data_IF_045873133873
#
_entry.id   IF_045873133873
#
_cell.length_a   1.000
_cell.length_b   1.000
_cell.length_c   1.000
_cell.angle_alpha   90.00
_cell.angle_beta   90.00
_cell.angle_gamma   90.00
#
_symmetry.space_group_name_H-M   'P 1'
#
loop_
_entity.id
_entity.type
_entity.pdbx_description
1 polymer ?
#
# COMPACT_ATOMS: atom_id res chain seq x y z
N UNK A 1 -16.51 -21.51 -5.98
CA UNK A 1 -16.66 -20.01 -5.42
C UNK A 1 -15.43 -19.06 -6.58
N UNK A 2 -16.26 -17.90 -6.39
CA UNK A 2 -15.00 -16.98 -7.15
C UNK A 2 -13.57 -17.01 -6.67
N UNK A 3 -12.88 -17.01 -7.57
CA UNK A 3 -11.33 -17.05 -6.91
C UNK A 3 -10.76 -15.79 -6.10
N UNK A 4 -10.69 -15.66 -5.33
CA UNK A 4 -10.30 -14.66 -4.14
C UNK A 4 -9.23 -14.05 -4.14
N UNK A 5 -7.93 -14.39 -4.85
CA UNK A 5 -6.87 -13.92 -5.58
C UNK A 5 -7.62 -12.90 -6.73
N UNK A 6 -8.35 -13.23 -7.32
CA UNK A 6 -8.85 -12.39 -8.53
C UNK A 6 -9.50 -11.12 -8.49
N UNK A 7 -10.79 -11.93 -7.09
CA UNK A 7 -12.00 -10.85 -6.88
C UNK A 7 -11.20 -9.66 -5.65
N UNK A 8 -9.89 -9.40 -4.98
CA UNK A 8 -9.42 -8.76 -4.70
C UNK A 8 -8.37 -7.92 -5.85
N UNK A 9 -7.90 -8.44 -6.31
CA UNK A 9 -7.72 -7.93 -7.18
C UNK A 9 -8.42 -6.63 -8.24
N UNK A 10 -9.35 -7.46 -8.76
CA UNK A 10 -10.22 -6.46 -9.53
C UNK A 10 -10.76 -5.53 -8.69
N UNK A 11 -11.55 -5.76 -7.40
CA UNK A 11 -11.45 -4.43 -6.69
C UNK A 11 -10.69 -3.47 -6.18
N UNK A 12 -9.24 -3.94 -6.03
CA UNK A 12 -8.23 -2.83 -6.47
C UNK A 12 -8.13 -2.07 -7.77
N UNK A 13 -8.24 -2.25 -8.81
CA UNK A 13 -8.73 -2.33 -10.09
C UNK A 13 -10.03 -1.39 -10.57
N UNK A 14 -11.00 -1.96 -10.00
CA UNK A 14 -12.22 -0.88 -10.09
C UNK A 14 -13.51 -1.05 -8.85
N UNK A 15 -13.04 0.24 -8.36
CA UNK A 15 -13.25 0.26 -6.64
C UNK A 15 -14.66 0.88 -6.89
N UNK A 16 -15.52 0.43 -6.21
CA UNK A 16 -16.74 0.29 -6.29
C UNK A 16 -17.24 1.41 -5.62
N UNK A 17 -16.41 2.03 -4.79
CA UNK A 17 -16.74 3.40 -4.12
C UNK A 17 -15.58 4.17 -4.95
N UNK A 18 -15.71 5.54 -5.45
CA UNK A 18 -15.19 6.81 -6.50
C UNK A 18 -14.55 6.84 -5.47
N UNK A 19 -13.98 7.05 -4.19
CA UNK A 19 -13.70 7.85 -3.11
C UNK A 19 -12.10 7.74 -3.32
N UNK A 20 -11.39 7.17 -4.21
CA UNK A 20 -9.75 6.48 -4.36
C UNK A 20 -9.55 6.76 -5.40
N UNK A 21 -9.85 7.75 -5.98
CA UNK A 21 -9.67 8.73 -7.57
C UNK A 21 -8.97 9.66 -7.70
N UNK A 22 -8.24 9.87 -6.97
CA UNK A 22 -7.15 11.07 -7.22
C UNK A 22 -6.57 11.11 -8.78
N UNK A 23 -7.14 11.96 -9.93
CA UNK A 23 -6.64 12.25 -10.95
C UNK A 23 -6.69 11.07 -12.06
N UNK A 24 -6.69 10.98 -13.42
CA UNK A 24 -7.53 10.48 -14.23
C UNK A 24 -5.64 9.56 -14.28
N UNK A 25 -6.62 8.15 -13.59
CA UNK A 25 -6.30 7.53 -13.82
C UNK A 25 -4.91 6.29 -12.90
N UNK A 26 -4.77 6.79 -12.24
CA UNK A 26 -4.00 6.06 -11.27
C UNK A 26 -4.78 4.88 -10.23
N UNK A 27 -3.84 4.25 -9.97
CA UNK A 27 -4.49 2.76 -9.46
C UNK A 27 -3.78 3.54 -7.73
N UNK A 28 -4.77 4.10 -6.85
CA UNK A 28 -4.48 4.78 -5.61
C UNK A 28 -4.45 3.30 -4.37
N UNK A 29 -3.95 3.04 -3.65
CA UNK A 29 -3.73 1.89 -2.35
C UNK A 29 -4.79 3.16 -1.30
N UNK A 30 -4.91 2.46 -0.47
CA UNK A 30 -6.20 2.78 0.39
C UNK A 30 -6.27 1.87 1.71
N UNK A 31 -6.54 2.43 2.67
CA UNK A 31 -6.36 1.57 3.89
C UNK A 31 -7.38 0.56 4.04
N UNK A 32 -8.44 0.36 3.03
CA UNK A 32 -9.23 -0.92 2.63
C UNK A 32 -8.54 -2.18 1.59
N UNK A 33 -8.02 -1.22 1.03
CA UNK A 33 -6.96 -2.40 0.04
C UNK A 33 -5.85 -3.01 1.15
N UNK A 34 -5.25 -2.45 1.31
CA UNK A 34 -4.43 -2.59 2.56
C UNK A 34 -5.04 -4.21 3.64
N UNK A 35 -6.31 -3.98 4.01
CA UNK A 35 -6.82 -4.45 4.68
C UNK A 35 -7.20 -5.99 3.81
N UNK A 36 -7.79 -5.59 2.87
CA UNK A 36 -7.77 -7.22 1.72
C UNK A 36 -7.07 -7.56 1.31
N UNK A 37 -5.78 -7.15 1.50
CA UNK A 37 -4.50 -7.70 0.55
C UNK A 37 -3.99 -8.39 1.96
N UNK A 38 -3.65 -8.19 3.40
CA UNK A 38 -3.48 -8.79 4.19
C UNK A 38 -4.54 -9.95 5.09
N UNK A 39 -5.81 -9.43 4.53
CA UNK A 39 -6.63 -10.85 4.65
C UNK A 39 -6.51 -11.83 3.75
N UNK A 40 -6.26 -11.46 2.25
CA UNK A 40 -5.82 -12.39 1.61
C UNK A 40 -4.31 -13.24 1.23
N UNK A 41 -3.48 -12.69 2.15
CA UNK A 41 -1.72 -12.87 2.34
C UNK A 41 -1.88 -13.92 3.92
N UNK A 42 -2.91 -13.59 4.46
CA UNK A 42 -3.45 -14.69 5.91
C UNK A 42 -3.97 -16.05 5.43
N UNK A 43 -4.64 -16.13 4.12
CA UNK A 43 -4.91 -17.30 3.62
C UNK A 43 -4.18 -17.78 2.74
N UNK A 44 -3.37 -17.24 2.14
CA UNK A 44 -2.40 -18.09 1.33
C UNK A 44 -2.87 -18.78 0.40
N UNK A 45 -3.68 -17.82 -0.56
CA UNK A 45 -4.13 -18.54 -1.62
C UNK A 45 -3.25 -19.49 -2.67
N UNK A 46 -3.99 -20.25 -3.52
CA UNK A 46 -3.13 -20.81 -4.94
C UNK A 46 -3.54 -19.37 -5.88
N UNK A 47 -2.36 -19.60 -6.62
CA UNK A 47 -2.80 -17.99 -7.64
C UNK A 47 -2.67 -18.48 -8.87
N UNK A 48 -3.45 -18.22 -10.13
CA UNK A 48 -3.42 -18.70 -11.15
C UNK A 48 -2.68 -18.24 -11.84
N UNK A 49 -2.09 -18.64 -13.03
CA UNK A 49 -0.93 -18.03 -13.89
C UNK A 49 -1.52 -16.67 -14.06
N UNK A 50 -2.75 -16.70 -14.61
CA UNK A 50 -3.46 -14.84 -15.53
C UNK A 50 -3.37 -13.97 -14.14
N UNK A 51 -3.84 -14.52 -13.18
CA UNK A 51 -4.29 -13.48 -12.04
C UNK A 51 -2.63 -13.20 -11.47
N UNK A 52 -2.04 -13.61 -11.73
CA UNK A 52 -0.40 -13.66 -11.58
C UNK A 52 0.35 -12.65 -12.52
N UNK A 53 -0.33 -12.75 -13.94
CA UNK A 53 0.06 -11.94 -14.64
C UNK A 53 -0.25 -10.32 -14.51
N UNK A 54 -1.85 -10.74 -14.07
CA UNK A 54 -3.16 -9.11 -13.81
C UNK A 54 -1.98 -8.37 -12.66
N UNK A 55 -1.52 -8.88 -11.73
CA UNK A 55 -1.00 -8.54 -10.44
C UNK A 55 0.44 -7.99 -10.87
N UNK A 56 0.95 -8.41 -11.59
CA UNK A 56 2.35 -8.09 -11.87
C UNK A 56 2.14 -6.68 -13.27
N UNK A 57 1.09 -6.58 -13.91
CA UNK A 57 1.11 -5.40 -14.47
C UNK A 57 1.10 -4.34 -13.05
N UNK A 58 -0.12 -4.21 -12.33
CA UNK A 58 -0.72 -3.43 -11.10
C UNK A 58 0.37 -3.44 -10.52
N UNK A 59 1.96 -4.59 -9.87
CA UNK A 59 2.50 -3.99 -9.49
C UNK A 59 3.48 -3.12 -9.81
N UNK A 60 3.89 -3.43 -11.19
CA UNK A 60 4.89 -2.36 -12.22
C UNK A 60 4.25 -0.46 -12.22
N UNK A 61 2.95 -0.81 -12.20
CA UNK A 61 1.97 0.41 -12.50
C UNK A 61 2.12 1.31 -11.03
N UNK A 62 1.95 0.28 -10.08
CA UNK A 62 2.66 0.78 -8.48
C UNK A 62 3.61 1.35 -8.12
N UNK A 63 4.64 0.76 -9.00
CA UNK A 63 6.53 0.99 -8.65
C UNK A 63 6.79 1.76 -9.88
N UNK A 64 6.22 2.36 -10.83
CA UNK A 64 6.24 3.70 -11.65
C UNK A 64 5.31 4.99 -10.32
N UNK A 65 4.27 4.57 -9.91
CA UNK A 65 3.89 5.64 -9.40
C UNK A 65 4.68 5.99 -8.16
N UNK A 66 5.48 5.01 -7.43
CA UNK A 66 6.01 5.04 -6.07
C UNK A 66 7.47 6.11 -6.71
N UNK A 67 7.95 5.92 -8.11
CA UNK A 67 9.14 6.30 -8.54
C UNK A 67 8.81 8.09 -8.79
N UNK A 68 7.66 8.71 -8.65
CA UNK A 68 7.27 9.67 -9.45
C UNK A 68 6.50 10.52 -7.40
N UNK A 69 6.11 9.18 -6.25
CA UNK A 69 5.59 9.73 -5.14
C UNK A 69 6.04 8.75 -4.19
N UNK A 70 7.69 8.73 -3.49
CA UNK A 70 7.80 8.04 -3.09
C UNK A 70 7.65 8.12 -1.44
N UNK A 71 7.00 8.79 -1.32
CA UNK A 71 6.92 9.35 0.37
C UNK A 71 5.27 8.23 0.78
N UNK A 72 5.02 7.79 0.14
CA UNK A 72 3.68 7.15 0.35
C UNK A 72 3.49 5.60 0.77
N UNK A 73 3.96 5.60 2.35
CA UNK A 73 4.14 4.58 3.38
C UNK A 73 3.03 3.51 2.61
N UNK A 74 1.50 3.74 2.91
CA UNK A 74 0.79 3.19 2.41
C UNK A 74 0.61 2.54 0.85
N UNK A 75 0.80 2.86 -0.30
CA UNK A 75 1.50 2.31 -1.13
C UNK A 75 2.71 1.18 -1.49
N UNK A 76 3.73 1.76 -1.00
CA UNK A 76 4.78 0.36 -0.62
C UNK A 76 3.96 -0.49 0.37
N UNK A 77 3.47 -0.70 0.99
CA UNK A 77 3.40 -1.56 1.76
C UNK A 77 2.01 -2.23 0.90
N UNK A 78 1.15 -2.22 0.28
CA UNK A 78 0.31 -2.30 -0.69
C UNK A 78 1.20 -3.31 -2.10
N UNK A 79 2.26 -2.47 -2.14
CA UNK A 79 3.35 -3.38 -3.31
C UNK A 79 3.69 -4.30 -2.72
N UNK A 80 4.30 -4.53 -1.39
CA UNK A 80 4.91 -5.38 -1.30
C UNK A 80 3.84 -6.36 -0.22
N UNK A 81 2.75 -6.13 -0.32
CA UNK A 81 1.78 -7.06 0.07
C UNK A 81 1.46 -7.64 -1.43
N UNK A 82 1.49 -7.16 -2.61
CA UNK A 82 1.16 -7.77 -3.84
C UNK A 82 1.90 -8.53 -4.44
N UNK A 83 3.48 -8.25 -3.92
CA UNK A 83 5.03 -9.19 -4.69
C UNK A 83 4.43 -10.44 -3.74
N UNK A 84 4.34 -10.57 -2.27
CA UNK A 84 4.65 -11.36 -1.24
C UNK A 84 2.99 -12.95 -1.64
N UNK A 85 1.88 -12.11 -1.81
CA UNK A 85 0.38 -12.87 -1.93
C UNK A 85 0.73 -13.41 -3.48
N UNK A 86 0.95 -12.85 -4.38
CA UNK A 86 1.12 -13.10 -5.70
C UNK A 86 2.40 -14.00 -6.07
N UNK A 87 3.30 -14.15 -5.69
CA UNK A 87 4.63 -14.70 -5.86
C UNK A 87 5.47 -13.67 -6.94
N UNK A 88 5.43 -13.07 -6.73
CA UNK A 88 6.28 -11.64 -7.76
C UNK A 88 7.48 -11.68 -7.61
N UNK A 89 8.36 -11.87 -6.43
CA UNK A 89 9.42 -11.19 -6.01
C UNK A 89 10.62 -11.57 -7.85
N UNK A 90 10.94 -12.25 -7.93
CA UNK A 90 11.69 -13.21 -9.07
C UNK A 90 11.46 -12.01 -10.45
N UNK A 91 10.13 -10.91 -10.36
CA UNK A 91 10.27 -10.38 -11.54
C UNK A 91 10.88 -8.74 -10.77
N UNK A 92 11.65 -8.44 -9.71
CA UNK A 92 11.55 -7.39 -9.12
C UNK A 92 13.37 -7.46 -8.60
N UNK A 93 13.93 -6.34 -8.85
CA UNK A 93 15.33 -6.60 -7.72
C UNK A 93 15.18 -6.42 -6.60
N UNK A 94 15.30 -7.63 -6.17
CA UNK A 94 15.38 -7.67 -4.30
C UNK A 94 16.28 -6.72 -3.54
N UNK A 95 17.44 -6.21 -4.08
CA UNK A 95 17.95 -5.03 -2.83
C UNK A 95 17.15 -3.55 -2.79
N UNK A 96 16.56 -3.25 -4.04
CA UNK A 96 14.93 -2.19 -4.00
C UNK A 96 13.84 -2.73 -3.11
N UNK A 97 13.06 -4.08 -3.08
CA UNK A 97 12.76 -4.35 -2.22
C UNK A 97 12.60 -4.50 -0.71
N UNK A 98 14.35 -5.14 -0.50
CA UNK A 98 14.82 -4.53 1.00
C UNK A 98 14.88 -2.96 0.84
N UNK A 99 14.99 -2.58 0.68
CA UNK A 99 14.95 -1.24 0.91
C UNK A 99 13.43 -0.50 0.92
N UNK A 100 12.63 -1.12 0.04
CA UNK A 100 11.23 -0.67 0.51
C UNK A 100 10.78 -1.45 1.72
N UNK A 101 10.74 -2.34 2.09
CA UNK A 101 10.82 -2.97 3.16
C UNK A 101 11.38 -2.29 4.32
N UNK A 102 12.56 -1.91 4.83
CA UNK A 102 13.05 -0.92 5.46
C UNK A 102 12.44 0.53 5.67
N UNK A 103 11.86 1.01 4.50
CA UNK A 103 11.16 2.51 4.66
C UNK A 103 9.88 2.15 5.24
N UNK A 104 8.99 0.92 5.37
CA UNK A 104 8.02 0.71 5.84
C UNK A 104 7.89 0.49 6.99
N UNK A 105 8.61 0.46 7.07
CA UNK A 105 9.68 -0.61 9.01
C UNK A 105 9.68 0.81 9.91
N UNK A 106 10.48 1.79 9.54
CA UNK A 106 10.65 2.83 10.08
C UNK A 106 9.62 3.99 10.16
N UNK A 107 8.46 4.04 9.38
CA UNK A 107 7.15 4.40 9.42
C UNK A 107 6.24 4.08 10.14
N UNK A 108 6.34 2.76 10.57
CA UNK A 108 5.33 1.84 11.46
C UNK A 108 6.49 2.40 12.95
N UNK A 109 7.88 2.03 13.20
CA UNK A 109 8.29 2.76 14.36
C UNK A 109 8.06 3.87 15.02
N UNK A 110 8.15 5.04 13.67
CA UNK A 110 7.41 6.89 13.99
C UNK A 110 6.28 6.37 14.15
N UNK A 111 5.22 5.86 13.81
CA UNK A 111 4.08 5.92 14.43
C UNK A 111 3.86 5.15 15.70
N UNK A 112 4.57 4.22 15.94
CA UNK A 112 4.90 3.34 17.73
C UNK A 112 5.38 4.63 18.32
N UNK A 113 6.69 5.34 17.81
CA UNK A 113 6.70 6.08 18.82
C UNK A 113 6.29 7.44 19.34
N UNK A 114 5.41 7.83 18.56
CA UNK A 114 4.80 9.09 18.36
C UNK A 114 3.62 8.87 19.61
N UNK A 115 3.01 7.47 19.57
CA UNK A 115 2.47 6.64 20.64
C UNK A 115 2.68 6.62 22.12
N UNK A 116 3.76 5.96 22.07
CA UNK A 116 3.87 5.69 22.96
C UNK A 116 4.95 6.82 23.88
N UNK A 117 5.53 7.77 23.52
CA UNK A 117 5.95 9.45 24.10
C UNK A 117 4.63 10.30 24.09
N UNK A 118 3.19 9.41 23.97
CA UNK A 118 2.26 10.20 24.69
C UNK A 118 1.46 11.28 23.62
N UNK A 119 1.67 11.31 22.49
CA UNK A 119 1.73 12.55 21.80
C UNK A 119 0.30 12.25 21.62
N UNK A 120 -0.58 11.12 21.52
CA UNK A 120 -1.98 10.43 21.10
C UNK A 120 -3.10 11.47 22.65
N UNK A 121 -2.34 11.68 23.17
CA UNK A 121 -3.65 12.63 24.27
C UNK A 121 -3.26 13.73 24.00
N UNK A 122 -2.34 14.58 23.45
CA UNK A 122 -1.89 15.84 23.30
C UNK A 122 -2.73 16.19 22.28
N UNK A 123 -3.11 15.33 21.10
CA UNK A 123 -3.46 15.59 19.30
C UNK A 123 -4.95 15.83 19.61
N UNK A 124 -5.28 17.68 19.65
CA UNK A 124 -6.39 18.31 18.85
C UNK A 124 -6.97 17.75 17.84
N UNK A 125 -8.71 17.48 17.54
CA UNK A 125 -9.25 17.31 16.37
C UNK A 125 -8.34 17.93 15.14
N UNK A 126 -7.69 19.13 15.35
CA UNK A 126 -7.11 19.58 14.46
C UNK A 126 -5.26 19.31 13.90
N UNK A 127 -4.67 18.99 15.37
CA UNK A 127 -3.42 18.06 14.71
C UNK A 127 -3.65 16.52 14.51
N UNK A 128 -5.20 16.01 14.41
CA UNK A 128 -5.44 14.32 14.21
C UNK A 128 -5.01 14.81 13.16
N UNK A 129 -6.29 16.17 12.26
CA UNK A 129 -6.20 15.85 10.63
C UNK A 129 -4.53 16.41 10.43
N UNK A 130 -4.30 17.26 11.33
CA UNK A 130 -2.27 17.43 10.58
C UNK A 130 -1.66 16.39 10.82
N UNK A 131 -1.61 15.40 11.85
CA UNK A 131 -0.63 13.76 11.43
C UNK A 131 -1.36 13.39 10.87
N UNK A 132 -3.02 13.10 10.28
CA UNK A 132 -3.33 12.42 8.91
C UNK A 132 -2.74 13.47 7.73
N UNK A 133 -2.88 14.59 7.72
CA UNK A 133 -2.50 15.70 6.50
C UNK A 133 -0.88 15.30 6.44
N UNK A 134 -0.27 14.86 7.31
CA UNK A 134 1.07 15.12 7.20
C UNK A 134 2.01 13.67 6.89
N UNK A 135 1.15 12.75 7.44
CA UNK A 135 1.28 11.33 6.72
C UNK A 135 0.53 11.28 5.30
N UNK A 136 -0.54 11.94 5.20
CA UNK A 136 -1.13 11.74 3.67
C UNK A 136 -0.83 13.28 3.12
N UNK A 137 0.61 13.78 2.94
CA UNK A 137 0.66 15.60 2.39
C UNK A 137 2.24 15.65 2.55
N UNK A 138 2.91 14.46 3.22
CA UNK A 138 4.50 15.03 3.56
C UNK A 138 5.53 15.47 2.67
N UNK A 139 5.05 15.67 1.84
CA UNK A 139 5.67 16.25 0.94
C UNK A 139 5.22 17.71 0.22
N UNK A 140 5.20 18.69 0.92
CA UNK A 140 5.32 20.14 0.57
C UNK A 140 6.30 20.47 1.37
N UNK A 141 7.29 20.60 0.85
CA UNK A 141 8.55 21.03 1.45
C UNK A 141 9.42 20.66 2.81
N UNK A 142 11.01 20.27 2.57
CA UNK A 142 12.17 20.63 2.97
C UNK A 142 13.34 21.08 1.79
#
# INVERSE_FOLDING_TARGET
SPDPSRAVLDMIQNPVIPMCKMGDNAVIIDDCHIFLLEQLMRTSPNIEPCVREEALKLALDLKAYMKENTENSLVVLGFLLLLSIYGLLDSFNEDEVLELFAFVAQHKIAVELFGTLGFTNKVSVRMMWLLVFFVENDIEKI
#
